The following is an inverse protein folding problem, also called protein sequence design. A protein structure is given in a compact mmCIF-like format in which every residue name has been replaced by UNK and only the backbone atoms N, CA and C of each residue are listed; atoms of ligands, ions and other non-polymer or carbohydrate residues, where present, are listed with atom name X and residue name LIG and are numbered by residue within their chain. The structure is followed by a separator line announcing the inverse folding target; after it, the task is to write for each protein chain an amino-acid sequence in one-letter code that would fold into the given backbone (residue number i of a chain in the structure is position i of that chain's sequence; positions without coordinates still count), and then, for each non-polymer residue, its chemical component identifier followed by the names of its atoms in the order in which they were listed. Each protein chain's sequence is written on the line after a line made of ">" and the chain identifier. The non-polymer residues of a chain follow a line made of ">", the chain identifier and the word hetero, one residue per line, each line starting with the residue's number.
data_IF_392402487455
#
_entry.id   IF_392402487455
#
_cell.length_a   1.000
_cell.length_b   1.000
_cell.length_c   1.000
_cell.angle_alpha   90.00
_cell.angle_beta   90.00
_cell.angle_gamma   90.00
#
_symmetry.space_group_name_H-M   'P 1'
#
loop_
_entity.id
_entity.type
_entity.pdbx_description
1 polymer ?
#
# COMPACT_ATOMS: atom_id res chain seq x y z
N UNK A 1 52.32 7.18 -28.31
CA UNK A 1 51.86 6.54 -26.91
C UNK A 1 50.92 7.13 -26.37
N UNK A 2 49.54 7.07 -26.61
CA UNK A 2 48.43 7.80 -26.06
C UNK A 2 47.47 6.92 -25.29
N UNK A 3 47.34 7.61 -24.16
CA UNK A 3 46.52 6.47 -22.40
C UNK A 3 44.93 6.99 -22.99
N UNK A 4 44.52 6.14 -23.48
CA UNK A 4 42.63 6.47 -23.61
C UNK A 4 42.09 6.20 -21.80
N UNK A 5 42.03 7.02 -21.44
CA UNK A 5 41.04 7.20 -19.88
C UNK A 5 39.41 6.75 -20.29
N UNK A 6 39.33 5.55 -20.04
CA UNK A 6 37.64 5.22 -20.69
C UNK A 6 36.98 5.74 -18.85
N UNK A 7 35.64 6.78 -19.18
CA UNK A 7 35.44 7.24 -18.45
C UNK A 7 34.18 6.42 -17.84
N UNK A 8 33.95 5.51 -16.85
CA UNK A 8 32.81 4.96 -16.36
C UNK A 8 31.55 5.74 -16.04
N UNK A 9 30.68 5.66 -16.92
CA UNK A 9 29.23 6.34 -16.57
C UNK A 9 28.84 5.92 -15.45
N UNK A 10 28.06 6.67 -14.72
CA UNK A 10 27.51 5.98 -13.16
C UNK A 10 26.42 5.31 -13.81
N UNK A 11 27.03 4.02 -12.88
CA UNK A 11 26.02 2.71 -13.26
C UNK A 11 24.27 3.05 -12.91
N UNK A 12 23.51 2.75 -13.76
CA UNK A 12 22.21 2.20 -13.89
C UNK A 12 21.76 1.08 -12.74
N UNK A 13 21.29 1.28 -11.70
CA UNK A 13 20.87 0.23 -10.79
C UNK A 13 19.99 -0.49 -11.73
N UNK A 14 20.72 -1.61 -12.24
CA UNK A 14 19.50 -2.79 -12.32
C UNK A 14 18.63 -3.35 -11.55
N UNK A 15 17.87 -2.80 -11.30
CA UNK A 15 16.52 -3.21 -10.76
C UNK A 15 16.32 -4.75 -11.00
N UNK A 16 16.20 -5.66 -9.86
CA UNK A 16 16.08 -6.77 -10.74
C UNK A 16 15.21 -7.22 -11.13
N UNK A 17 14.25 -7.85 -12.28
CA UNK A 17 13.69 -8.08 -12.72
C UNK A 17 13.10 -9.32 -12.09
N UNK A 18 11.71 -9.49 -12.15
CA UNK A 18 11.20 -10.85 -11.72
C UNK A 18 10.97 -11.03 -10.29
N UNK A 19 10.16 -10.91 -9.65
CA UNK A 19 10.01 -11.98 -8.35
C UNK A 19 10.34 -10.48 -6.63
N UNK A 20 10.07 -9.29 -7.33
CA UNK A 20 9.85 -8.39 -6.28
C UNK A 20 8.52 -7.46 -6.54
N UNK A 21 8.16 -7.25 -4.98
CA UNK A 21 7.03 -6.31 -4.98
C UNK A 21 7.90 -4.74 -4.69
N UNK A 22 7.48 -4.08 -5.34
CA UNK A 22 8.26 -2.61 -5.16
C UNK A 22 7.22 -1.60 -4.02
N UNK A 23 7.45 -1.92 -3.02
CA UNK A 23 7.00 -0.52 -1.81
C UNK A 23 7.38 0.77 -1.95
N UNK A 24 6.35 1.45 -2.39
CA UNK A 24 6.57 3.36 -2.23
C UNK A 24 6.32 3.41 -0.60
N UNK A 25 7.24 4.68 -0.40
CA UNK A 25 6.33 5.70 0.64
C UNK A 25 6.62 6.89 0.55
N UNK A 26 5.09 7.74 0.67
CA UNK A 26 5.83 9.24 0.68
C UNK A 26 6.51 9.85 1.32
N UNK A 27 7.17 10.34 0.37
CA UNK A 27 8.16 11.25 1.52
C UNK A 27 7.51 12.81 1.85
N UNK A 28 6.97 12.88 3.43
CA UNK A 28 6.45 14.02 3.61
C UNK A 28 7.12 14.89 4.32
N UNK A 29 8.66 14.81 3.89
CA UNK A 29 9.59 16.17 4.12
C UNK A 29 9.23 16.94 3.30
N UNK A 30 9.00 16.39 1.88
CA UNK A 30 8.88 17.68 0.66
C UNK A 30 7.85 18.05 0.76
N UNK A 31 7.58 19.47 0.66
CA UNK A 31 6.04 20.33 0.38
C UNK A 31 5.61 19.85 -0.72
N UNK A 32 4.37 19.40 -0.95
CA UNK A 32 3.72 19.54 -1.90
C UNK A 32 3.83 20.86 -3.42
N UNK A 33 4.68 20.22 -4.23
CA UNK A 33 4.34 21.23 -5.36
C UNK A 33 3.44 21.17 -6.80
N UNK A 34 3.60 22.39 -7.04
CA UNK A 34 2.34 22.40 -8.54
C UNK A 34 2.14 21.70 -9.62
N UNK A 35 3.85 20.97 -9.66
CA UNK A 35 3.89 19.68 -10.70
C UNK A 35 3.49 18.38 -10.47
N UNK A 36 2.87 18.07 -9.30
CA UNK A 36 2.62 16.82 -8.86
C UNK A 36 1.14 16.98 -9.37
N UNK A 37 0.13 18.22 -9.56
CA UNK A 37 -0.64 17.83 -10.03
C UNK A 37 -1.50 17.89 -11.68
N UNK A 38 -0.13 18.29 -12.10
CA UNK A 38 -0.15 18.23 -13.82
C UNK A 38 0.04 17.03 -14.29
N UNK A 39 0.89 16.14 -13.46
CA UNK A 39 0.76 14.66 -14.15
C UNK A 39 0.13 13.75 -13.95
N UNK A 40 -1.46 14.62 -13.40
CA UNK A 40 -2.36 13.36 -12.72
C UNK A 40 -3.58 13.86 -14.02
N UNK A 41 -4.05 13.03 -14.59
CA UNK A 41 -4.98 12.59 -15.79
C UNK A 41 -6.59 13.96 -15.28
N UNK A 42 -7.18 14.12 -16.98
CA UNK A 42 -8.21 15.15 -16.22
C UNK A 42 -9.13 14.10 -15.27
N UNK A 43 -9.77 13.34 -14.99
CA UNK A 43 -10.73 12.61 -13.94
C UNK A 43 -9.79 12.57 -12.87
N UNK A 44 -8.64 12.46 -12.65
CA UNK A 44 -7.87 12.54 -11.23
C UNK A 44 -7.57 14.06 -10.84
N UNK A 45 -7.96 15.03 -11.97
CA UNK A 45 -7.56 16.31 -11.72
C UNK A 45 -9.33 17.19 -11.20
N UNK A 46 -10.23 16.32 -11.81
CA UNK A 46 -11.38 16.71 -11.58
C UNK A 46 -11.47 16.39 -9.63
N UNK A 47 -11.45 15.45 -9.73
CA UNK A 47 -12.12 14.67 -8.55
C UNK A 47 -10.56 15.22 -7.25
N UNK A 48 -9.62 16.01 -7.56
CA UNK A 48 -8.84 16.36 -6.59
C UNK A 48 -9.54 17.53 -6.63
N UNK A 49 -10.11 18.40 -7.39
CA UNK A 49 -10.79 19.69 -7.68
C UNK A 49 -11.92 19.90 -6.58
N UNK A 50 -12.76 18.94 -6.87
CA UNK A 50 -14.20 18.49 -6.24
C UNK A 50 -13.93 18.09 -4.49
N UNK A 51 -12.75 18.15 -3.87
CA UNK A 51 -12.42 18.42 -2.80
C UNK A 51 -12.13 19.37 -1.69
N UNK A 52 -13.37 19.82 -1.42
CA UNK A 52 -13.22 21.30 -0.71
C UNK A 52 -12.16 21.85 0.33
N UNK A 53 -11.97 20.57 1.14
CA UNK A 53 -10.47 20.66 1.73
C UNK A 53 -9.25 20.87 1.48
N UNK A 54 -8.29 21.64 1.78
CA UNK A 54 -7.32 21.52 1.15
C UNK A 54 -6.21 20.07 1.52
N UNK A 55 -5.97 20.08 3.20
CA UNK A 55 -5.09 18.97 3.15
C UNK A 55 -5.98 17.58 2.61
N UNK A 56 -7.13 17.38 2.50
CA UNK A 56 -7.33 16.14 1.72
C UNK A 56 -6.80 16.43 0.07
N UNK A 57 -7.20 17.31 -0.06
CA UNK A 57 -7.08 17.71 -1.68
C UNK A 57 -5.39 17.32 -1.90
N UNK A 58 -4.55 17.89 -0.91
CA UNK A 58 -3.03 17.76 -0.66
C UNK A 58 -3.11 16.38 -0.81
N UNK A 59 -3.14 15.48 -0.17
CA UNK A 59 -3.09 14.06 0.19
C UNK A 59 -3.57 13.17 -1.34
N UNK A 60 -4.29 13.70 -1.66
CA UNK A 60 -4.97 13.40 -2.56
C UNK A 60 -4.27 13.38 -4.05
N UNK A 61 -3.67 14.45 -4.33
CA UNK A 61 -2.35 14.51 -5.02
C UNK A 61 -0.85 14.03 -5.03
N UNK A 62 -0.68 14.31 -3.90
CA UNK A 62 0.56 13.46 -3.58
C UNK A 62 0.52 11.68 -3.85
N UNK A 63 -0.70 11.42 -2.86
CA UNK A 63 -0.82 10.14 -3.52
C UNK A 63 -0.86 9.44 -5.19
N UNK A 64 -1.60 9.85 -5.87
CA UNK A 64 -1.75 9.86 -6.94
C UNK A 64 -0.66 10.22 -8.32
N UNK A 65 -0.08 11.26 -8.04
CA UNK A 65 1.17 11.49 -8.59
C UNK A 65 2.41 10.63 -7.92
N UNK A 66 2.24 9.77 -6.55
CA UNK A 66 3.24 8.73 -6.05
C UNK A 66 2.84 7.32 -7.03
N UNK A 67 1.31 7.02 -7.06
CA UNK A 67 1.14 5.93 -8.22
C UNK A 67 2.03 6.06 -9.13
N UNK A 68 2.40 6.90 -10.10
CA UNK A 68 2.79 7.77 -11.36
C UNK A 68 3.96 7.38 -11.43
N UNK A 69 4.80 8.08 -10.26
CA UNK A 69 6.10 7.85 -10.37
C UNK A 69 6.61 6.31 -9.58
N UNK A 70 5.57 5.96 -8.95
CA UNK A 70 6.48 4.25 -8.35
C UNK A 70 6.46 3.30 -10.23
N UNK A 71 5.39 3.79 -11.22
CA UNK A 71 5.08 3.14 -12.13
C UNK A 71 6.22 3.75 -13.26
N UNK A 72 6.54 4.57 -13.04
CA UNK A 72 7.26 5.02 -13.71
C UNK A 72 8.59 4.56 -13.74
N UNK A 73 9.11 4.15 -12.59
CA UNK A 73 10.28 3.46 -11.74
C UNK A 73 10.55 2.15 -12.12
N UNK A 74 9.24 1.21 -12.37
CA UNK A 74 9.23 0.32 -12.01
C UNK A 74 9.08 -0.05 -13.76
N UNK A 75 8.84 0.65 -14.85
CA UNK A 75 8.15 0.22 -16.05
C UNK A 75 8.65 1.11 -17.27
N UNK A 76 9.24 2.30 -16.32
CA UNK A 76 10.03 3.79 -17.94
C UNK A 76 9.55 4.54 -18.26
N UNK A 77 7.82 4.61 -18.63
CA UNK A 77 7.26 5.59 -19.41
C UNK A 77 6.88 6.39 -18.19
N UNK A 78 6.95 7.91 -18.62
CA UNK A 78 6.96 8.93 -17.73
C UNK A 78 5.90 9.43 -17.16
N UNK A 79 5.84 10.09 -16.06
CA UNK A 79 4.63 9.78 -15.33
C UNK A 79 3.59 10.36 -15.65
N UNK A 80 2.92 11.40 -16.78
CA UNK A 80 2.32 12.23 -17.30
C UNK A 80 1.44 10.61 -18.43
N UNK A 81 2.51 10.36 -18.41
CA UNK A 81 1.62 8.84 -19.90
C UNK A 81 0.72 7.87 -19.27
N UNK A 82 0.81 7.45 -18.12
CA UNK A 82 -0.56 6.53 -17.37
C UNK A 82 -1.47 6.73 -17.57
N UNK A 83 -2.15 5.80 -18.47
CA UNK A 83 -3.81 5.94 -18.01
C UNK A 83 -4.11 4.65 -17.70
N UNK A 84 -5.52 4.82 -16.91
CA UNK A 84 -5.84 4.44 -15.59
C UNK A 84 -7.90 3.88 -16.26
N UNK A 85 -7.95 2.75 -16.03
CA UNK A 85 -9.09 1.94 -16.22
C UNK A 85 -9.56 1.49 -14.95
N UNK A 86 -10.94 1.73 -14.70
CA UNK A 86 -11.73 0.90 -13.24
C UNK A 86 -12.05 -0.63 -13.92
N UNK A 87 -11.92 -1.54 -13.00
CA UNK A 87 -12.54 -2.91 -13.07
C UNK A 87 -14.14 -2.66 -12.88
N UNK A 88 -14.97 -3.72 -13.23
CA UNK A 88 -16.71 -3.44 -12.42
C UNK A 88 -16.46 -3.30 -11.06
N UNK A 89 -15.52 -4.14 -10.39
CA UNK A 89 -15.74 -3.48 -9.08
C UNK A 89 -14.89 -2.66 -8.59
N UNK A 90 -14.24 -1.32 -9.64
CA UNK A 90 -13.65 -0.07 -8.45
C UNK A 90 -12.24 -0.23 -8.75
N UNK A 91 -11.43 -1.71 -9.00
CA UNK A 91 -10.19 -1.48 -8.85
C UNK A 91 -9.50 -1.17 -10.22
N UNK A 92 -8.30 0.20 -9.78
CA UNK A 92 -7.91 0.61 -11.10
C UNK A 92 -6.59 -0.36 -11.57
N UNK A 93 -6.26 -0.39 -12.70
CA UNK A 93 -5.97 -1.18 -14.21
C UNK A 93 -4.87 -0.45 -14.56
N UNK A 94 -4.09 -0.39 -15.25
CA UNK A 94 -2.93 0.38 -16.14
C UNK A 94 -3.65 -0.14 -17.63
N UNK A 95 -3.87 1.28 -18.17
CA UNK A 95 -4.14 0.48 -19.98
C UNK A 95 -2.93 0.05 -20.15
N UNK A 96 -3.36 -1.44 -20.69
CA UNK A 96 -1.78 -1.99 -21.57
C UNK A 96 -0.59 -2.26 -21.05
N UNK A 97 -0.91 -2.31 -19.58
CA UNK A 97 0.19 -3.34 -18.83
C UNK A 97 -0.81 -4.17 -18.12
N UNK A 98 0.24 -5.16 -17.97
CA UNK A 98 -0.07 -6.22 -16.81
C UNK A 98 0.46 -6.26 -15.30
N UNK A 99 0.63 -4.98 -15.31
CA UNK A 99 1.56 -4.85 -13.87
C UNK A 99 0.30 -4.34 -13.15
N UNK A 100 0.32 -4.92 -11.45
CA UNK A 100 -0.45 -4.86 -10.95
C UNK A 100 0.30 -3.82 -9.86
N UNK A 101 -0.77 -3.36 -9.17
CA UNK A 101 -0.19 -1.75 -8.27
C UNK A 101 -1.65 -1.46 -7.33
N UNK A 102 -1.12 -1.02 -5.89
CA UNK A 102 -2.52 -0.76 -4.80
C UNK A 102 -1.84 0.14 -3.92
N UNK A 103 -2.57 1.17 -3.76
CA UNK A 103 -2.60 2.09 -3.43
C UNK A 103 -3.11 2.58 -2.14
N UNK A 104 -2.32 2.68 -1.32
CA UNK A 104 -3.38 3.22 0.22
C UNK A 104 -2.77 4.69 1.06
N UNK A 105 -3.50 5.52 1.55
CA UNK A 105 -3.65 6.53 2.53
C UNK A 105 -4.38 6.50 3.58
N UNK A 106 -3.84 7.25 4.76
CA UNK A 106 -4.37 7.69 5.98
C UNK A 106 -3.70 8.89 6.61
N UNK A 107 -5.06 9.50 6.32
CA UNK A 107 -4.57 11.31 6.82
C UNK A 107 -3.63 11.66 5.87
N UNK A 108 -2.21 12.22 5.53
CA UNK A 108 -1.54 12.78 5.00
C UNK A 108 0.09 11.52 4.88
N UNK A 109 -0.14 9.98 5.29
CA UNK A 109 0.58 9.17 4.75
C UNK A 109 -0.46 8.12 3.87
N UNK A 110 1.01 7.71 2.56
CA UNK A 110 0.60 7.57 1.40
C UNK A 110 1.50 6.57 1.18
N UNK A 111 1.20 5.26 0.63
CA UNK A 111 2.22 4.50 -0.27
C UNK A 111 1.45 3.57 -0.93
N UNK A 112 2.45 2.50 -1.91
CA UNK A 112 2.13 2.32 -3.00
C UNK A 112 2.74 1.28 -3.01
N UNK A 113 2.24 0.04 -3.52
CA UNK A 113 2.99 -1.42 -3.95
C UNK A 113 2.71 -1.64 -5.47
N UNK A 114 4.16 -1.74 -6.35
CA UNK A 114 3.90 -2.35 -7.39
C UNK A 114 4.36 -3.61 -7.51
N UNK A 115 3.56 -4.62 -9.01
CA UNK A 115 4.30 -5.89 -9.28
C UNK A 115 3.72 -6.42 -10.43
N UNK A 116 4.87 -6.74 -10.65
CA UNK A 116 4.76 -7.47 -12.20
C UNK A 116 4.27 -8.61 -12.19
N UNK A 117 4.32 -9.52 -11.41
CA UNK A 117 3.93 -11.07 -11.36
C UNK A 117 2.79 -11.60 -10.77
N UNK A 118 2.80 -10.36 -9.39
CA UNK A 118 1.65 -11.28 -8.32
C UNK A 118 0.56 -9.93 -8.36
N UNK A 119 -1.00 -10.75 -7.81
CA UNK A 119 -1.89 -10.15 -7.28
C UNK A 119 -1.43 -9.67 -6.08
N UNK A 120 -1.69 -8.40 -5.34
CA UNK A 120 -1.05 -7.45 -4.22
C UNK A 120 -1.60 -6.62 -3.71
N UNK A 121 -2.88 -6.31 -2.69
CA UNK A 121 -3.47 -5.43 -2.22
C UNK A 121 -2.41 -4.76 -0.77
N UNK A 122 -2.14 -3.42 -0.86
CA UNK A 122 -1.76 -2.67 0.39
C UNK A 122 -2.49 -1.55 1.04
N UNK A 123 -2.93 -2.02 2.72
CA UNK A 123 -3.87 -1.06 3.39
C UNK A 123 -2.63 -0.19 3.84
N UNK A 124 -3.45 0.81 4.72
CA UNK A 124 -2.96 1.71 5.86
C UNK A 124 -4.44 1.90 6.13
N UNK A 125 -3.61 2.52 8.01
CA UNK A 125 -4.66 2.93 8.67
C UNK A 125 -4.56 3.55 9.81
N UNK A 126 -4.89 4.67 10.57
CA UNK A 126 -4.63 4.66 11.93
C UNK A 126 -5.28 4.47 12.73
N UNK A 127 -4.31 3.95 14.01
CA UNK A 127 -5.30 3.71 15.41
C UNK A 127 -6.08 4.54 15.80
N UNK A 128 -7.10 4.65 16.19
CA UNK A 128 -8.08 5.45 17.13
C UNK A 128 -8.74 4.91 18.34
N UNK A 129 -7.41 5.29 19.05
CA UNK A 129 -7.21 4.74 20.78
C UNK A 129 -8.35 5.13 21.73
N UNK A 130 -9.04 6.48 20.94
CA UNK A 130 -9.98 7.23 21.75
C UNK A 130 -11.56 6.34 21.30
N UNK A 131 -11.38 5.02 21.01
CA UNK A 131 -12.82 4.16 20.05
C UNK A 131 -12.70 2.87 20.60
N UNK A 132 -13.92 2.18 21.10
CA UNK A 132 -14.18 1.51 21.01
C UNK A 132 -14.43 0.53 19.59
N UNK A 133 -13.60 -0.68 19.66
CA UNK A 133 -13.51 -1.08 18.02
C UNK A 133 -14.73 -2.48 18.57
N UNK A 134 -15.02 -2.60 19.37
CA UNK A 134 -16.14 -4.23 19.48
C UNK A 134 -16.86 -4.03 18.57
N UNK A 135 -17.80 -2.78 18.54
CA UNK A 135 -19.33 -2.77 17.88
C UNK A 135 -19.09 -2.90 16.40
N UNK A 136 -17.88 -2.41 15.84
CA UNK A 136 -17.53 -2.47 14.75
C UNK A 136 -16.96 -3.44 14.09
N UNK A 137 -15.76 -4.68 15.31
CA UNK A 137 -15.65 -5.79 14.78
C UNK A 137 -16.96 -6.66 14.61
N UNK A 138 -17.75 -6.76 15.59
CA UNK A 138 -18.95 -7.78 15.71
C UNK A 138 -19.94 -7.55 14.28
N UNK A 139 -19.49 -6.56 13.77
CA UNK A 139 -20.40 -5.51 12.83
C UNK A 139 -19.87 -6.52 11.45
N UNK A 140 -18.68 -6.10 11.07
CA UNK A 140 -17.98 -6.53 9.78
C UNK A 140 -17.22 -7.99 9.96
N UNK A 141 -16.52 -8.11 11.03
CA UNK A 141 -15.58 -9.16 11.43
C UNK A 141 -16.27 -10.68 11.17
N UNK A 142 -15.88 -11.47 11.03
CA UNK A 142 -15.80 -12.95 11.50
C UNK A 142 -16.03 -13.19 13.23
N UNK A 143 -17.30 -14.30 13.59
CA UNK A 143 -17.92 -13.50 14.54
C UNK A 143 -16.30 -14.30 15.57
N UNK A 144 -15.39 -15.24 15.29
CA UNK A 144 -14.10 -15.87 15.84
C UNK A 144 -12.99 -14.82 16.19
N UNK A 145 -13.34 -13.55 15.00
CA UNK A 145 -12.24 -12.63 15.39
C UNK A 145 -12.97 -11.44 16.57
N UNK A 146 -13.89 -11.64 16.65
CA UNK A 146 -14.56 -10.59 17.28
C UNK A 146 -15.05 -10.93 18.71
N UNK A 147 -14.43 -12.57 18.95
CA UNK A 147 -14.43 -12.79 20.19
C UNK A 147 -13.29 -13.24 20.08
N UNK A 148 -12.25 -13.24 19.64
CA UNK A 148 -10.89 -12.91 19.93
C UNK A 148 -10.61 -11.74 20.52
N UNK A 149 -10.83 -10.49 19.80
CA UNK A 149 -10.97 -8.90 20.30
C UNK A 149 -11.46 -8.79 21.78
N UNK A 150 -12.45 -9.48 21.95
CA UNK A 150 -12.48 -8.93 23.24
C UNK A 150 -11.76 -9.96 24.43
N UNK A 151 -11.32 -10.83 24.01
CA UNK A 151 -10.09 -11.32 24.93
C UNK A 151 -9.00 -10.54 25.02
N UNK A 152 -8.48 -9.38 23.94
CA UNK A 152 -7.49 -9.11 24.33
C UNK A 152 -7.58 -7.81 25.34
N UNK A 153 -6.56 -7.13 25.69
CA UNK A 153 -6.96 -6.14 26.96
C UNK A 153 -7.17 -4.78 26.15
N UNK A 154 -8.00 -4.01 27.26
CA UNK A 154 -8.53 -2.65 26.33
C UNK A 154 -8.34 -1.78 25.61
N UNK A 155 -6.88 -1.80 26.23
CA UNK A 155 -5.69 -0.55 25.60
C UNK A 155 -5.08 -0.90 24.35
N UNK A 156 -5.15 -2.32 24.00
CA UNK A 156 -4.62 -2.89 23.10
C UNK A 156 -5.46 -3.79 21.63
N UNK A 157 -6.97 -3.45 22.22
CA UNK A 157 -8.26 -3.78 21.48
C UNK A 157 -8.06 -2.95 20.26
N UNK A 158 -7.91 -1.42 20.18
CA UNK A 158 -7.75 -0.08 18.65
C UNK A 158 -6.64 -0.74 18.41
N UNK A 159 -5.53 -1.08 18.37
CA UNK A 159 -4.76 -1.77 17.81
C UNK A 159 -4.65 -3.02 16.96
N UNK A 160 -5.17 -3.79 17.54
CA UNK A 160 -5.54 -5.20 17.54
C UNK A 160 -6.55 -5.29 15.63
N UNK A 161 -7.74 -4.36 16.66
CA UNK A 161 -8.60 -4.11 15.51
C UNK A 161 -8.46 -3.57 14.09
N UNK A 162 -7.56 -2.53 14.49
CA UNK A 162 -6.69 -1.87 13.02
C UNK A 162 -6.13 -2.25 12.04
N UNK A 163 -5.34 -3.50 12.77
CA UNK A 163 -4.33 -4.44 12.50
C UNK A 163 -5.11 -5.47 11.23
N UNK A 164 -6.37 -6.19 12.29
CA UNK A 164 -7.37 -6.86 11.14
C UNK A 164 -7.68 -6.31 10.47
N UNK A 165 -8.31 -4.84 10.86
CA UNK A 165 -8.86 -4.10 9.28
C UNK A 165 -7.88 -4.08 8.24
N UNK A 166 -6.65 -3.32 8.29
CA UNK A 166 -5.90 -3.02 7.39
C UNK A 166 -5.38 -4.45 6.87
N UNK A 167 -5.27 -5.60 7.31
CA UNK A 167 -5.01 -6.75 6.76
C UNK A 167 -6.40 -7.67 5.61
N UNK A 168 -6.96 -7.43 6.26
CA UNK A 168 -8.92 -7.55 5.61
C UNK A 168 -8.86 -6.54 4.24
N UNK A 169 -8.66 -5.20 3.91
CA UNK A 169 -8.89 -4.56 3.51
C UNK A 169 -7.68 -4.59 2.52
N UNK A 170 -6.30 -5.18 2.71
CA UNK A 170 -5.56 -5.38 1.83
C UNK A 170 -5.51 -6.68 1.04
N UNK A 171 -6.47 -7.44 1.71
CA UNK A 171 -7.02 -9.17 0.37
C UNK A 171 -7.85 -9.01 -0.13
N UNK A 172 -8.49 -7.52 0.20
CA UNK A 172 -9.91 -7.15 -0.55
C UNK A 172 -9.42 -6.72 -2.08
N UNK A 173 -8.27 -6.09 -1.57
CA UNK A 173 -7.39 -4.82 -2.75
C UNK A 173 -6.69 -6.38 -3.12
N UNK A 174 -6.17 -6.86 -2.92
CA UNK A 174 -5.75 -7.83 -4.17
C UNK A 174 -6.39 -8.86 -4.62
N UNK A 175 -7.59 -9.08 -3.68
CA UNK A 175 -8.44 -10.01 -5.17
C UNK A 175 -9.53 -8.98 -6.33
N UNK A 176 -9.30 -7.49 -5.87
CA UNK A 176 -9.97 -6.90 -6.86
C UNK A 176 -11.13 -6.73 -7.20
N UNK A 177 -11.91 -6.73 -6.30
CA UNK A 177 -13.13 -7.26 -5.96
C UNK A 177 -13.90 -5.67 -4.70
N UNK A 178 -13.16 -5.05 -4.75
CA UNK A 178 -13.77 -3.78 -4.31
C UNK A 178 -14.46 -3.64 -3.03
N UNK A 179 -15.24 -2.75 -2.74
CA UNK A 179 -15.62 -2.50 -1.33
C UNK A 179 -17.34 -3.08 -1.40
N UNK A 180 -17.54 -3.89 -2.47
CA UNK A 180 -18.37 -5.24 -2.71
C UNK A 180 -18.49 -6.83 -2.12
N UNK A 181 -17.28 -6.48 -1.30
CA UNK A 181 -16.92 -8.05 -0.97
C UNK A 181 -17.06 -7.68 0.78
N UNK A 182 -17.10 -8.00 1.14
CA UNK A 182 -17.48 -8.68 2.56
C UNK A 182 -16.36 -8.58 3.56
N UNK A 183 -15.68 -7.91 4.02
CA UNK A 183 -14.70 -8.20 5.16
C UNK A 183 -14.81 -9.54 5.67
N UNK A 184 -16.18 -10.18 6.25
CA UNK A 184 -16.16 -11.25 6.76
C UNK A 184 -15.87 -12.37 6.10
N UNK A 185 -15.89 -12.01 5.13
CA UNK A 185 -15.05 -13.04 3.91
C UNK A 185 -13.71 -13.51 4.04
N UNK A 186 -12.79 -12.95 4.94
CA UNK A 186 -11.37 -12.65 5.25
C UNK A 186 -11.36 -13.04 6.54
N UNK A 187 -11.08 -14.25 7.15
CA UNK A 187 -10.49 -14.66 8.51
C UNK A 187 -8.94 -14.55 9.01
N UNK A 188 -8.86 -13.36 9.69
CA UNK A 188 -7.42 -13.25 10.35
C UNK A 188 -7.02 -13.72 11.78
N UNK A 189 -6.16 -14.47 12.01
CA UNK A 189 -5.43 -14.85 13.24
C UNK A 189 -4.08 -13.61 13.35
N UNK A 190 -4.28 -13.64 14.71
CA UNK A 190 -3.32 -12.80 15.50
C UNK A 190 -2.51 -13.45 16.40
N UNK A 191 -1.18 -13.42 16.67
CA UNK A 191 -0.50 -14.02 18.04
C UNK A 191 -0.88 -13.38 18.91
N UNK A 192 -0.23 -13.18 20.13
CA UNK A 192 -0.37 -12.59 21.69
C UNK A 192 0.63 -11.17 21.19
N UNK A 193 1.25 -11.67 20.26
CA UNK A 193 2.56 -9.93 19.80
C UNK A 193 1.58 -9.36 18.96
N UNK A 194 0.49 -9.78 18.52
CA UNK A 194 -0.34 -9.08 17.07
C UNK A 194 0.09 -9.70 16.28
N UNK A 195 1.23 -10.25 16.20
CA UNK A 195 1.60 -10.43 14.59
C UNK A 195 0.73 -11.49 13.49
N UNK A 196 0.49 -11.51 12.40
CA UNK A 196 -0.37 -12.06 11.68
C UNK A 196 0.18 -13.57 11.55
N UNK A 197 -0.52 -14.42 12.19
CA UNK A 197 -0.66 -16.06 12.61
C UNK A 197 -0.93 -16.50 10.54
N UNK A 198 -1.98 -16.50 10.42
CA UNK A 198 -3.16 -16.82 9.83
C UNK A 198 -3.81 -15.77 8.59
N UNK A 199 -4.10 -15.92 7.55
CA UNK A 199 -5.11 -15.69 6.27
C UNK A 199 -5.96 -16.15 5.63
N UNK A 200 -6.81 -16.34 5.60
CA UNK A 200 -7.84 -17.58 5.67
C UNK A 200 -8.56 -15.93 4.06
N UNK A 201 -8.94 -16.62 3.07
CA UNK A 201 -9.68 -16.13 2.20
C UNK A 201 -9.38 -16.28 0.56
N UNK A 202 -10.74 -16.43 0.12
CA UNK A 202 -11.27 -17.11 -1.15
C UNK A 202 -10.03 -16.46 -2.22
N UNK A 203 -9.65 -17.61 -2.86
CA UNK A 203 -8.63 -16.87 -4.09
C UNK A 203 -7.05 -16.77 -3.41
N UNK A 204 -7.10 -17.95 -2.66
CA UNK A 204 -5.48 -17.63 -1.79
C UNK A 204 -4.56 -19.08 -2.56
N UNK A 205 -3.65 -19.08 -1.83
CA UNK A 205 -2.90 -18.80 -1.15
C UNK A 205 -2.77 -17.28 -0.66
N UNK A 206 -2.72 -16.63 0.44
CA UNK A 206 -1.87 -15.43 0.79
C UNK A 206 -0.88 -15.43 1.78
N UNK A 207 0.00 -14.28 1.01
CA UNK A 207 1.04 -13.84 2.30
C UNK A 207 0.60 -12.94 2.88
N UNK A 208 1.21 -12.63 4.12
CA UNK A 208 0.84 -11.00 4.59
C UNK A 208 2.30 -10.40 5.18
N UNK A 209 2.60 -9.32 4.97
CA UNK A 209 2.89 -8.67 5.90
C UNK A 209 2.86 -7.71 6.60
N UNK A 210 2.75 -7.56 7.88
CA UNK A 210 2.26 -6.55 8.58
C UNK A 210 3.23 -5.66 9.33
N UNK A 211 3.06 -4.43 9.66
CA UNK A 211 3.85 -3.25 9.88
C UNK A 211 3.65 -1.73 10.58
N UNK A 212 4.44 -1.77 11.35
CA UNK A 212 3.96 -0.17 11.93
C UNK A 212 4.87 0.98 10.82
N UNK A 213 4.37 1.92 10.60
CA UNK A 213 5.57 2.75 9.30
C UNK A 213 5.61 3.69 10.25
N UNK A 214 4.98 4.34 11.00
CA UNK A 214 4.79 5.21 12.12
C UNK A 214 4.33 5.02 13.29
N UNK A 215 4.59 5.84 14.52
CA UNK A 215 3.40 5.48 15.49
C UNK A 215 1.66 6.02 15.18
N UNK A 216 1.27 4.75 15.83
CA UNK A 216 -0.31 4.89 15.38
C UNK A 216 -0.90 5.08 14.01
N UNK A 217 0.21 4.04 13.17
CA UNK A 217 -0.35 3.78 11.56
C UNK A 217 0.11 2.55 12.02
N UNK A 218 -0.62 1.36 10.88
CA UNK A 218 -1.13 -0.01 10.72
C UNK A 218 -0.82 0.00 9.47
N UNK A 219 0.31 -0.96 8.64
CA UNK A 219 -0.12 -1.12 7.48
C UNK A 219 -0.03 -2.73 6.95
N UNK A 220 -0.22 -3.13 6.10
CA UNK A 220 -0.89 -4.25 5.43
C UNK A 220 -0.18 -4.65 4.24
N UNK A 221 0.63 -5.73 3.53
CA UNK A 221 1.01 -5.57 2.02
C UNK A 221 0.56 -7.37 1.83
N UNK A 222 -0.53 -7.33 1.21
CA UNK A 222 -0.34 -8.75 0.98
C UNK A 222 -0.27 -9.50 -0.26
N UNK A 223 -0.01 -10.34 -0.68
CA UNK A 223 0.37 -11.27 -1.93
C UNK A 223 -0.25 -12.52 -2.49
N UNK A 224 -0.61 -12.26 -3.11
CA UNK A 224 -1.40 -13.71 -3.92
C UNK A 224 0.24 -15.20 -4.36
N UNK A 225 0.08 -15.36 -2.83
CA UNK A 225 1.42 -16.50 -3.29
C UNK A 225 1.40 -17.07 -2.14
N UNK A 226 2.38 -18.15 -2.22
CA UNK A 226 1.71 -19.32 -1.02
C UNK A 226 3.61 -19.03 0.03
N UNK A 227 4.41 -17.67 -0.24
CA UNK A 227 5.56 -17.41 0.32
C UNK A 227 5.69 -15.99 -0.12
N UNK A 228 6.03 -14.92 0.72
CA UNK A 228 5.97 -13.66 0.76
C UNK A 228 7.00 -13.33 -0.26
N UNK A 229 6.91 -12.92 -1.79
CA UNK A 229 8.25 -12.37 -2.64
C UNK A 229 9.14 -11.54 -1.94
N UNK A 230 10.67 -11.23 -2.32
CA UNK A 230 10.99 -10.01 -1.92
C UNK A 230 10.38 -8.81 -2.21
N UNK A 231 10.69 -7.93 -1.01
CA UNK A 231 10.14 -6.67 -1.02
C UNK A 231 11.29 -5.78 -1.31
N UNK A 232 11.19 -4.85 -2.07
CA UNK A 232 11.67 -3.62 -2.08
C UNK A 232 11.28 -2.16 -1.83
N UNK A 233 11.92 -1.30 -0.51
CA UNK A 233 11.54 -0.25 0.09
C UNK A 233 11.85 1.04 -0.52
N UNK A 234 11.36 1.10 -0.92
CA UNK A 234 11.40 3.02 -1.21
C UNK A 234 10.91 4.51 -0.60
N UNK A 235 11.44 5.38 -0.68
CA UNK A 235 10.89 6.12 0.18
C UNK A 235 11.01 7.62 -1.15
N UNK A 236 9.91 8.51 -1.40
CA UNK A 236 10.01 9.11 -2.55
C UNK A 236 9.13 10.29 -2.53
N UNK A 237 9.15 11.54 -3.03
CA UNK A 237 8.44 12.62 -3.01
C UNK A 237 8.00 12.39 -4.86
N UNK A 238 6.73 12.29 -4.51
CA UNK A 238 5.97 12.76 -6.15
C UNK A 238 7.02 13.09 -6.89
N UNK A 239 7.54 12.39 -8.38
CA UNK A 239 8.52 13.28 -9.15
C UNK A 239 9.74 13.14 -8.79
N UNK A 240 10.18 12.78 -7.78
CA UNK A 240 11.43 12.91 -7.58
C UNK A 240 12.23 11.50 -7.67
N UNK A 241 13.35 11.22 -7.27
CA UNK A 241 14.23 10.15 -7.47
C UNK A 241 13.96 8.87 -5.79
N UNK A 242 13.81 7.89 -6.35
CA UNK A 242 13.52 7.47 -5.38
C UNK A 242 15.01 6.73 -4.31
N UNK A 243 14.77 7.45 -2.89
CA UNK A 243 15.63 6.92 -2.16
C UNK A 243 15.35 5.62 -1.09
N UNK A 244 16.64 4.94 -1.00
CA UNK A 244 16.47 3.63 -0.46
C UNK A 244 15.64 3.76 1.07
N UNK A 245 14.90 3.75 1.63
CA UNK A 245 13.74 3.50 2.81
C UNK A 245 14.56 2.39 3.67
N UNK A 246 15.05 2.68 4.55
CA UNK A 246 15.26 1.57 5.67
C UNK A 246 14.38 0.13 5.83
N UNK A 247 14.83 -0.05 5.90
CA UNK A 247 13.84 -1.42 5.83
C UNK A 247 12.79 -1.65 6.65
N UNK A 248 11.61 -2.36 5.88
CA UNK A 248 10.58 -2.30 6.84
C UNK A 248 10.74 -2.66 8.37
N UNK A 249 10.67 -2.28 9.53
CA UNK A 249 10.80 -2.82 10.41
C UNK A 249 10.65 -3.97 10.70
N UNK A 250 10.95 -5.10 11.92
CA UNK A 250 11.09 -6.14 12.09
C UNK A 250 9.50 -6.72 11.73
N UNK A 251 9.03 -7.84 11.07
CA UNK A 251 7.29 -7.96 10.91
C UNK A 251 7.14 -8.02 12.38
N UNK A 252 6.11 -7.80 12.86
CA UNK A 252 5.59 -7.88 14.08
C UNK A 252 5.72 -9.10 14.80
N UNK A 253 6.48 -9.27 15.35
CA UNK A 253 7.71 -9.95 15.72
C UNK A 253 6.80 -11.75 16.22
N UNK A 254 7.74 -12.60 15.50
CA UNK A 254 6.99 -13.91 16.26
C UNK A 254 6.66 -14.28 17.20
#
# INVERSE_FOLDING_TARGET
>A
MGTRTSKAGPGRARTPRGRTVQLWFLDRSVPAVPGWLSVLDPTEQARATALNAEAPRAAYIAAHALVRTALSAALGPPPQSWRFEESPHGRPSVVGHPVRFSLSHSGPSAAVAVSLEHDIGLDLERVHADKDPLPLARRFFAASEGAALTRIPAERRPEAFTLLWTIKEAVLKARGLGLNDRLDSVTVRLDEALAPESVEAPGGPWSVRAWAPEPGLRAALVVRAGTMPAISVSRAAPLGAPVPAPELGPPLSR
#
